data_IF_575817812916
#
_entry.id   IF_575817812916
#
_cell.length_a   1.000
_cell.length_b   1.000
_cell.length_c   1.000
_cell.angle_alpha   90.00
_cell.angle_beta   90.00
_cell.angle_gamma   90.00
#
_symmetry.space_group_name_H-M   'P 1'
#
loop_
_entity.id
_entity.type
_entity.pdbx_description
1 polymer ?
#
# COMPACT_ATOMS: atom_id res chain seq x y z
N UNK A 1 -65.04 -22.05 40.25
CA UNK A 1 -63.94 -21.43 39.56
C UNK A 1 -63.91 -20.54 38.35
N UNK A 2 -64.97 -19.98 37.76
CA UNK A 2 -65.55 -19.66 36.60
C UNK A 2 -65.44 -17.68 36.89
N UNK A 3 -65.43 -17.56 38.44
CA UNK A 3 -64.98 -16.21 39.06
C UNK A 3 -64.05 -15.87 39.16
N UNK A 4 -62.70 -16.40 39.42
CA UNK A 4 -61.64 -15.81 39.62
C UNK A 4 -60.61 -15.48 37.87
N UNK A 5 -61.56 -16.66 36.87
CA UNK A 5 -60.98 -16.00 35.68
C UNK A 5 -61.72 -14.88 34.90
N UNK A 6 -63.11 -14.09 35.49
CA UNK A 6 -63.19 -12.83 34.82
C UNK A 6 -62.37 -12.03 35.84
N UNK A 7 -62.02 -12.31 36.79
CA UNK A 7 -61.23 -11.14 37.93
C UNK A 7 -60.04 -10.77 37.24
N UNK A 8 -59.22 -12.27 36.84
CA UNK A 8 -58.02 -11.73 35.90
C UNK A 8 -57.91 -11.31 35.27
N UNK A 9 -59.26 -11.48 33.66
CA UNK A 9 -59.43 -10.45 32.58
C UNK A 9 -59.79 -9.27 32.78
N UNK A 10 -60.25 -8.86 33.63
CA UNK A 10 -60.88 -7.80 34.03
C UNK A 10 -59.44 -6.62 34.74
N UNK A 11 -58.79 -7.47 34.92
CA UNK A 11 -57.28 -6.85 36.03
C UNK A 11 -56.05 -6.58 34.89
N UNK A 12 -56.15 -7.32 33.69
CA UNK A 12 -55.23 -7.43 32.52
C UNK A 12 -55.99 -6.13 31.42
N UNK A 13 -57.35 -6.13 31.33
CA UNK A 13 -58.07 -5.35 30.55
C UNK A 13 -57.11 -3.57 31.47
N UNK A 14 -57.80 -3.25 32.81
CA UNK A 14 -57.45 -2.33 33.43
C UNK A 14 -55.62 -2.01 33.34
N UNK A 15 -54.78 -2.91 33.57
CA UNK A 15 -53.29 -2.66 33.22
C UNK A 15 -53.47 -2.06 32.02
N UNK A 16 -54.06 -1.86 31.11
CA UNK A 16 -53.90 -1.28 29.68
C UNK A 16 -54.79 -0.06 29.26
N UNK A 17 -55.76 0.32 30.28
CA UNK A 17 -56.40 1.55 30.31
C UNK A 17 -55.64 2.66 30.41
N UNK A 18 -54.26 2.52 31.09
CA UNK A 18 -53.22 3.60 31.13
C UNK A 18 -52.03 3.92 29.79
N UNK A 19 -52.49 2.96 28.78
CA UNK A 19 -51.54 3.14 27.27
C UNK A 19 -51.97 3.77 26.85
N UNK A 20 -51.52 5.28 26.84
CA UNK A 20 -51.37 6.42 26.02
C UNK A 20 -50.57 5.98 24.80
N UNK A 21 -51.12 6.31 23.80
CA UNK A 21 -50.35 5.97 21.85
C UNK A 21 -48.90 6.97 22.76
N UNK A 22 -47.92 6.31 22.65
CA UNK A 22 -46.43 6.47 22.94
C UNK A 22 -46.14 7.92 21.91
N UNK A 23 -46.51 9.45 22.52
CA UNK A 23 -45.65 10.14 20.88
C UNK A 23 -44.30 10.08 21.33
N UNK A 24 -43.85 10.48 19.63
CA UNK A 24 -42.19 10.31 19.97
C UNK A 24 -42.09 11.60 20.35
N UNK A 25 -40.64 11.72 21.10
CA UNK A 25 -40.28 13.10 21.72
C UNK A 25 -39.98 14.25 21.23
N UNK A 26 -39.90 15.09 21.20
CA UNK A 26 -39.61 16.38 20.38
C UNK A 26 -38.43 16.49 20.07
N UNK A 27 -38.05 16.70 18.19
CA UNK A 27 -36.94 16.56 17.61
C UNK A 27 -36.40 14.95 17.45
N UNK A 28 -37.38 13.84 18.21
CA UNK A 28 -36.64 12.51 17.73
C UNK A 28 -36.45 12.29 16.10
N UNK A 29 -37.19 12.47 15.18
CA UNK A 29 -37.04 12.91 13.65
C UNK A 29 -35.61 13.52 13.57
N UNK A 30 -35.71 14.26 14.06
CA UNK A 30 -34.05 15.40 13.79
C UNK A 30 -33.05 14.65 13.99
N UNK A 31 -32.68 14.29 15.36
CA UNK A 31 -31.72 13.24 15.75
C UNK A 31 -31.72 12.15 14.83
N UNK A 32 -32.32 11.33 14.88
CA UNK A 32 -32.58 9.98 14.21
C UNK A 32 -32.09 10.38 12.45
N UNK A 33 -32.91 11.38 12.30
CA UNK A 33 -32.39 11.93 11.04
C UNK A 33 -30.72 12.38 10.67
N UNK A 34 -29.92 12.97 11.35
CA UNK A 34 -28.87 13.52 11.65
C UNK A 34 -28.19 12.15 11.68
N UNK A 35 -28.61 11.14 12.75
CA UNK A 35 -27.68 10.08 12.32
C UNK A 35 -27.87 8.77 11.60
N UNK A 36 -29.14 9.17 10.76
CA UNK A 36 -28.93 8.61 9.72
C UNK A 36 -27.76 9.05 8.10
N UNK A 37 -27.87 10.72 8.60
CA UNK A 37 -27.20 11.34 7.55
C UNK A 37 -25.79 11.04 7.86
N UNK A 38 -25.04 10.99 8.85
CA UNK A 38 -23.91 10.58 9.48
C UNK A 38 -23.22 9.31 9.19
N UNK A 39 -24.18 8.28 9.29
CA UNK A 39 -23.61 6.89 8.88
C UNK A 39 -23.56 7.09 7.21
N UNK A 40 -24.71 7.87 6.28
CA UNK A 40 -24.74 7.74 4.45
C UNK A 40 -23.95 8.22 4.49
N UNK A 41 -23.23 9.72 5.52
CA UNK A 41 -22.07 10.22 4.44
C UNK A 41 -20.66 9.66 4.80
N UNK A 42 -20.15 9.29 3.78
CA UNK A 42 -18.53 9.03 4.08
C UNK A 42 -18.03 9.95 4.79
N UNK A 43 -17.23 9.14 6.11
CA UNK A 43 -16.28 10.57 6.68
C UNK A 43 -15.61 11.52 6.13
N UNK A 44 -15.56 12.87 6.11
CA UNK A 44 -14.57 13.43 5.45
C UNK A 44 -13.12 12.87 5.30
N UNK A 45 -12.47 12.00 4.73
CA UNK A 45 -11.54 11.62 4.96
C UNK A 45 -10.21 12.77 4.65
N UNK A 46 -10.17 13.12 5.31
CA UNK A 46 -9.36 14.29 6.11
C UNK A 46 -7.85 13.51 6.09
N UNK A 47 -7.53 12.11 5.32
CA UNK A 47 -6.59 11.72 5.30
C UNK A 47 -5.88 12.19 3.78
N UNK A 48 -4.71 12.86 4.23
CA UNK A 48 -3.48 12.75 2.93
C UNK A 48 -3.42 13.68 1.91
N UNK A 49 -3.44 15.20 2.38
CA UNK A 49 -2.89 16.03 1.52
C UNK A 49 -1.55 15.91 1.32
N UNK A 50 -0.92 15.63 2.28
CA UNK A 50 0.79 15.08 2.41
C UNK A 50 1.02 14.08 1.67
N UNK A 51 0.59 13.08 0.97
CA UNK A 51 0.82 12.43 -0.16
C UNK A 51 1.65 13.10 -1.51
N UNK A 52 1.17 14.14 -1.87
CA UNK A 52 1.47 14.59 -3.49
C UNK A 52 3.02 15.16 -2.93
N UNK A 53 3.47 15.76 -2.08
CA UNK A 53 4.72 15.98 -1.41
C UNK A 53 5.97 15.15 -1.65
N UNK A 54 5.47 14.12 -0.74
CA UNK A 54 6.40 12.74 -0.77
C UNK A 54 6.62 12.17 -2.54
N UNK A 55 5.18 12.12 -2.91
CA UNK A 55 5.68 11.91 -4.70
C UNK A 55 6.40 12.84 -5.51
N UNK A 56 6.45 13.80 -5.18
CA UNK A 56 7.02 14.55 -6.22
C UNK A 56 8.58 14.57 -5.15
N UNK A 57 8.83 14.68 -4.35
CA UNK A 57 10.21 14.44 -3.46
C UNK A 57 10.47 13.20 -4.39
N UNK A 58 9.87 12.16 -3.87
CA UNK A 58 10.49 10.82 -4.49
C UNK A 58 10.94 11.18 -5.90
N UNK A 59 10.14 11.91 -6.62
CA UNK A 59 10.66 11.78 -8.35
C UNK A 59 11.76 12.32 -8.43
N UNK A 60 11.76 13.78 -7.63
CA UNK A 60 12.72 14.84 -7.83
C UNK A 60 14.06 13.86 -7.58
N UNK A 61 14.04 13.24 -6.78
CA UNK A 61 15.41 12.59 -6.20
C UNK A 61 15.99 11.75 -7.38
N UNK A 62 15.48 10.52 -7.91
CA UNK A 62 15.34 9.64 -8.72
C UNK A 62 15.75 10.46 -9.94
N UNK A 63 15.08 11.25 -10.33
CA UNK A 63 15.54 12.53 -11.57
C UNK A 63 17.35 12.86 -11.33
N UNK A 64 17.27 13.92 -9.99
CA UNK A 64 18.39 14.35 -9.38
C UNK A 64 19.80 13.27 -9.64
N UNK A 65 19.44 12.09 -8.86
CA UNK A 65 20.31 10.88 -9.54
C UNK A 65 20.41 10.14 -10.01
N UNK A 66 19.77 10.25 -10.92
CA UNK A 66 20.26 10.09 -12.89
C UNK A 66 20.90 11.23 -13.99
N UNK A 67 20.35 12.72 -13.30
CA UNK A 67 20.83 13.40 -13.56
C UNK A 67 22.46 13.92 -13.41
N UNK A 68 22.46 13.07 -11.90
CA UNK A 68 24.13 13.29 -11.59
C UNK A 68 25.23 12.06 -12.34
N UNK A 69 24.02 10.93 -12.45
CA UNK A 69 25.00 10.02 -13.27
C UNK A 69 25.34 10.29 -14.36
N UNK A 70 24.44 10.42 -15.19
CA UNK A 70 24.46 11.61 -16.68
C UNK A 70 25.90 12.00 -16.96
N UNK A 71 25.94 13.05 -15.90
CA UNK A 71 26.73 14.56 -15.66
C UNK A 71 28.20 13.77 -15.80
N UNK A 72 28.79 12.92 -14.64
CA UNK A 72 29.48 12.42 -13.67
C UNK A 72 29.98 10.96 -14.50
N UNK A 73 28.97 10.28 -15.65
CA UNK A 73 29.00 9.49 -16.37
C UNK A 73 30.30 9.53 -17.86
N UNK A 74 29.98 10.79 -17.87
CA UNK A 74 31.52 11.67 -18.96
C UNK A 74 32.74 11.37 -18.43
N UNK A 75 33.12 11.71 -16.85
CA UNK A 75 34.27 11.70 -16.46
C UNK A 75 34.65 10.21 -15.42
N UNK A 76 33.86 9.08 -15.52
CA UNK A 76 34.12 8.23 -14.72
C UNK A 76 32.89 6.96 -14.78
N UNK A 77 33.72 6.30 -16.10
CA UNK A 77 33.60 4.64 -16.03
C UNK A 77 33.90 4.08 -15.07
N UNK A 78 32.92 3.73 -13.87
CA UNK A 78 32.70 3.19 -13.27
C UNK A 78 31.15 3.10 -12.27
N UNK A 79 30.43 2.12 -13.51
CA UNK A 79 29.15 1.89 -12.44
C UNK A 79 29.50 0.13 -11.59
N UNK A 80 29.06 0.50 -10.57
CA UNK A 80 28.91 -0.01 -9.24
C UNK A 80 27.60 -1.49 -9.83
N UNK A 81 28.08 -1.82 -10.98
CA UNK A 81 27.02 -3.59 -11.40
C UNK A 81 27.78 -4.04 -10.15
N UNK A 82 27.59 -5.43 -10.10
CA UNK A 82 28.41 -6.25 -8.95
C UNK A 82 29.15 -7.07 -10.37
N UNK A 83 30.10 -6.51 -10.10
CA UNK A 83 31.19 -7.06 -11.62
C UNK A 83 31.79 -8.42 -11.07
N UNK A 84 30.51 -9.68 -10.87
CA UNK A 84 31.35 -10.36 -10.47
C UNK A 84 31.54 -11.29 -11.38
N UNK A 85 30.87 -11.48 -12.94
CA UNK A 85 31.05 -12.00 -14.40
C UNK A 85 31.67 -11.07 -15.58
N UNK A 86 31.69 -9.92 -14.89
CA UNK A 86 32.72 -8.99 -15.82
C UNK A 86 33.65 -9.20 -16.41
N UNK A 87 34.39 -9.45 -15.13
CA UNK A 87 35.71 -10.19 -14.60
C UNK A 87 36.48 -11.10 -14.91
N UNK A 88 35.82 -12.21 -14.93
CA UNK A 88 35.75 -13.54 -15.70
C UNK A 88 35.72 -13.35 -16.97
N UNK A 89 34.59 -12.84 -17.69
CA UNK A 89 34.61 -13.07 -18.70
C UNK A 89 35.89 -12.55 -19.95
N UNK A 90 36.39 -11.62 -19.46
CA UNK A 90 37.76 -10.94 -19.82
C UNK A 90 38.82 -11.52 -19.44
N UNK A 91 38.99 -12.45 -18.28
CA UNK A 91 40.11 -12.84 -17.91
C UNK A 91 39.77 -14.37 -18.67
N UNK A 92 38.87 -15.02 -19.23
CA UNK A 92 38.37 -16.35 -20.10
C UNK A 92 39.01 -16.06 -21.39
N UNK A 93 38.43 -14.98 -21.88
CA UNK A 93 39.14 -13.99 -23.39
C UNK A 93 40.47 -14.01 -23.14
N UNK A 94 41.08 -13.36 -22.35
CA UNK A 94 42.44 -13.36 -22.42
C UNK A 94 43.54 -14.55 -22.19
N UNK A 95 42.73 -15.38 -21.73
CA UNK A 95 43.83 -16.99 -21.73
C UNK A 95 43.72 -17.67 -23.09
N UNK A 96 42.43 -17.13 -23.84
CA UNK A 96 42.33 -18.26 -25.17
C UNK A 96 43.16 -17.61 -26.23
N UNK A 97 43.52 -15.74 -26.30
CA UNK A 97 44.56 -14.92 -27.02
C UNK A 97 45.87 -15.33 -26.43
N UNK A 98 46.79 -16.11 -25.43
CA UNK A 98 47.44 -16.22 -25.02
C UNK A 98 47.96 -17.62 -25.73
N UNK A 99 47.35 -18.90 -25.34
CA UNK A 99 46.79 -20.23 -26.00
C UNK A 99 47.76 -20.05 -27.37
N UNK A 100 47.23 -19.44 -28.31
CA UNK A 100 47.05 -19.72 -29.58
C UNK A 100 48.78 -18.94 -29.93
N UNK A 101 49.71 -18.49 -29.48
CA UNK A 101 51.16 -17.68 -29.33
C UNK A 101 51.61 -18.28 -28.94
N UNK A 102 51.59 -19.55 -27.74
CA UNK A 102 52.09 -20.85 -26.95
C UNK A 102 52.27 -21.40 -28.04
N UNK A 103 51.37 -22.20 -28.52
CA UNK A 103 51.37 -23.46 -29.24
C UNK A 103 52.66 -23.31 -30.39
N UNK A 104 52.85 -21.90 -31.00
CA UNK A 104 53.39 -21.66 -32.32
C UNK A 104 54.98 -21.53 -31.58
N UNK A 105 55.45 -20.97 -30.15
CA UNK A 105 56.56 -21.63 -29.81
C UNK A 105 57.29 -22.48 -29.16
N UNK A 106 56.28 -23.33 -28.64
CA UNK A 106 56.46 -24.68 -28.38
C UNK A 106 56.70 -25.84 -29.52
N UNK A 107 56.63 -25.64 -30.59
CA UNK A 107 56.46 -26.23 -32.02
C UNK A 107 57.73 -26.18 -32.54
N UNK A 108 58.27 -25.19 -32.03
CA UNK A 108 59.39 -24.47 -32.70
C UNK A 108 60.98 -24.64 -31.87
N UNK A 109 60.49 -25.30 -30.65
CA UNK A 109 61.56 -25.59 -29.79
C UNK A 109 61.91 -26.93 -29.99
N UNK A 110 61.70 -28.05 -30.24
CA UNK A 110 61.58 -29.26 -30.56
C UNK A 110 62.28 -29.56 -31.78
N UNK A 111 63.47 -29.01 -32.42
CA UNK A 111 64.18 -28.99 -33.61
C UNK A 111 65.87 -28.36 -33.19
#
# INVERSE_FOLDING_TARGET
MSTKRNNNIEDILNSLDGAGRAVAPDFFYTRLKARMEKGLAPEPNRGWRLKPAYVIASLVLVLVANATMLIKGDNSSDNTVVAIDTESDQSIAAEYNLYENSIVYDLNQDK
#
